data_IF_140230725235
#
_entry.id   IF_140230725235
#
_cell.length_a   1.000
_cell.length_b   1.000
_cell.length_c   1.000
_cell.angle_alpha   90.00
_cell.angle_beta   90.00
_cell.angle_gamma   90.00
#
_symmetry.space_group_name_H-M   'P 1'
#
loop_
_entity.id
_entity.type
_entity.pdbx_description
1 polymer ?
#
# COMPACT_ATOMS: atom_id res chain seq x y z
N UNK A 1 9.30 36.64 12.85
CA UNK A 1 9.52 36.08 11.61
C UNK A 1 10.33 34.85 11.58
N UNK A 2 9.52 33.58 10.94
CA UNK A 2 10.03 32.40 11.01
C UNK A 2 10.77 32.34 10.13
N UNK A 3 12.35 31.95 10.15
CA UNK A 3 13.30 31.96 8.57
C UNK A 3 13.14 30.99 8.14
N UNK A 4 13.34 30.68 6.50
CA UNK A 4 12.57 29.57 5.75
C UNK A 4 13.25 28.40 6.27
N UNK A 5 14.58 28.49 6.95
CA UNK A 5 15.27 27.21 7.11
C UNK A 5 14.05 26.80 8.57
N UNK A 6 13.91 27.34 9.29
CA UNK A 6 12.88 26.60 10.50
C UNK A 6 11.88 26.27 10.56
N UNK A 7 11.04 26.74 8.69
CA UNK A 7 10.08 26.42 8.43
C UNK A 7 10.40 24.69 7.73
N UNK A 8 11.05 24.55 7.04
CA UNK A 8 11.71 23.48 6.69
C UNK A 8 12.53 22.51 7.58
N UNK A 9 12.66 22.40 8.75
CA UNK A 9 13.03 21.58 9.80
C UNK A 9 11.56 21.31 10.37
N UNK A 10 10.56 21.98 11.13
CA UNK A 10 9.41 21.86 11.36
C UNK A 10 8.78 20.93 10.32
N UNK A 11 8.74 21.25 9.39
CA UNK A 11 8.17 20.50 8.10
C UNK A 11 7.89 19.14 8.25
N UNK A 12 9.92 18.82 7.86
CA UNK A 12 10.48 17.61 8.10
C UNK A 12 10.23 16.86 9.43
N UNK A 13 10.14 17.47 10.35
CA UNK A 13 9.68 17.13 11.81
C UNK A 13 8.17 16.39 11.80
N UNK A 14 7.74 17.17 11.33
CA UNK A 14 5.51 16.82 11.53
C UNK A 14 5.90 15.79 10.93
N UNK A 15 6.32 15.52 9.13
CA UNK A 15 6.11 14.40 8.75
C UNK A 15 7.42 13.23 8.86
N UNK A 16 7.94 13.32 10.19
CA UNK A 16 8.37 12.14 10.62
C UNK A 16 7.54 11.56 11.76
N UNK A 17 7.41 12.39 12.26
CA UNK A 17 6.28 12.02 13.42
C UNK A 17 4.95 11.54 13.22
N UNK A 18 4.34 12.28 12.26
CA UNK A 18 3.27 11.33 11.31
C UNK A 18 3.00 10.05 10.89
N UNK A 19 4.72 10.00 10.48
CA UNK A 19 4.67 8.31 10.01
C UNK A 19 4.55 7.47 10.92
N UNK A 20 4.60 7.45 11.78
CA UNK A 20 4.46 6.57 13.11
C UNK A 20 2.63 6.25 13.10
N UNK A 21 2.16 6.93 13.65
CA UNK A 21 0.26 6.98 13.82
C UNK A 21 -0.12 6.50 12.54
N UNK A 22 0.36 7.23 11.12
CA UNK A 22 -0.29 6.55 10.02
C UNK A 22 0.25 5.06 9.53
N UNK A 23 0.93 4.35 9.87
CA UNK A 23 1.53 2.94 9.91
C UNK A 23 0.44 2.06 10.42
N UNK A 24 0.47 2.89 12.16
CA UNK A 24 -0.06 2.18 13.06
C UNK A 24 -1.78 2.01 12.36
N UNK A 25 -2.01 2.97 11.81
CA UNK A 25 -3.65 3.25 11.40
C UNK A 25 -3.62 2.30 9.90
N UNK A 26 -2.92 2.11 9.24
CA UNK A 26 -2.68 0.88 8.37
C UNK A 26 -2.62 -0.79 8.84
N UNK A 27 -2.10 -0.83 10.10
CA UNK A 27 -2.59 -2.25 10.52
C UNK A 27 -3.45 -2.29 10.75
N UNK A 28 -4.39 -1.26 11.71
CA UNK A 28 -5.66 -1.24 11.88
C UNK A 28 -6.64 -1.71 10.36
N UNK A 29 -6.51 -1.05 9.36
CA UNK A 29 -7.04 -1.41 8.00
C UNK A 29 -7.26 -3.23 7.46
N UNK A 30 -6.05 -3.41 8.01
CA UNK A 30 -5.53 -4.93 7.37
C UNK A 30 -6.09 -5.68 8.38
N UNK A 31 -6.38 -5.12 9.84
CA UNK A 31 -6.30 -6.70 11.06
C UNK A 31 -7.95 -6.70 11.45
N UNK A 32 -8.87 -5.87 10.58
CA UNK A 32 -10.00 -5.47 11.45
C UNK A 32 -10.82 -6.87 10.18
N UNK A 33 -11.21 -8.02 11.36
CA UNK A 33 -12.64 -8.92 10.67
C UNK A 33 -14.09 -8.66 11.46
N UNK A 34 -14.93 -8.54 10.37
CA UNK A 34 -16.37 -8.01 10.60
C UNK A 34 -16.95 -9.66 11.30
N UNK A 35 -16.07 -10.25 10.91
CA UNK A 35 -17.00 -11.95 11.41
C UNK A 35 -15.19 -12.75 11.56
N UNK A 36 -15.67 -13.85 12.68
CA UNK A 36 -14.59 -14.80 13.20
C UNK A 36 -15.35 -15.71 12.75
N UNK A 37 -14.37 -17.53 12.68
CA UNK A 37 -15.32 -18.46 12.75
C UNK A 37 -14.43 -19.04 13.82
N UNK A 38 -15.33 -19.63 14.39
CA UNK A 38 -15.23 -20.45 16.21
C UNK A 38 -15.66 -21.49 15.77
N UNK A 39 -14.98 -22.44 15.86
CA UNK A 39 -15.99 -23.85 15.36
C UNK A 39 -16.40 -24.18 13.76
N UNK A 40 -17.89 -24.36 14.36
CA UNK A 40 -18.82 -24.29 13.09
C UNK A 40 -19.26 -23.31 12.93
N UNK A 41 -19.63 -22.61 13.48
CA UNK A 41 -20.26 -21.23 13.85
C UNK A 41 -19.56 -19.94 13.07
N UNK A 42 -20.21 -19.32 12.28
CA UNK A 42 -19.63 -17.88 12.55
C UNK A 42 -20.36 -16.76 13.52
N UNK A 43 -19.13 -16.05 14.08
CA UNK A 43 -19.65 -15.29 14.97
C UNK A 43 -19.23 -14.30 14.29
N UNK A 44 -20.75 -13.26 13.70
CA UNK A 44 -20.41 -11.99 13.43
C UNK A 44 -19.95 -10.79 14.84
N UNK A 45 -19.04 -10.14 14.60
CA UNK A 45 -18.52 -9.08 15.73
C UNK A 45 -19.75 -8.14 16.01
N UNK A 46 -20.48 -7.60 14.75
CA UNK A 46 -22.03 -6.73 15.60
C UNK A 46 -22.81 -7.32 16.16
N UNK A 47 -23.28 -9.05 16.08
CA UNK A 47 -24.09 -9.46 17.09
C UNK A 47 -23.48 -9.66 17.92
N UNK A 48 -22.36 -10.46 18.42
CA UNK A 48 -21.68 -11.17 19.47
C UNK A 48 -20.78 -10.24 20.44
N UNK A 49 -20.12 -9.30 20.02
CA UNK A 49 -19.19 -8.18 20.20
C UNK A 49 -19.25 -6.89 19.81
N UNK A 50 -20.67 -5.96 20.16
CA UNK A 50 -20.91 -4.65 19.68
C UNK A 50 -19.61 -3.74 20.47
N UNK A 51 -18.99 -3.62 21.14
CA UNK A 51 -17.97 -3.17 21.69
C UNK A 51 -17.16 -2.81 20.95
N UNK A 52 -16.63 -4.14 20.40
CA UNK A 52 -15.38 -4.92 19.58
C UNK A 52 -15.68 -3.98 18.23
N UNK A 53 -16.96 -4.64 17.56
CA UNK A 53 -17.02 -4.03 16.08
C UNK A 53 -17.18 -2.61 16.33
N UNK A 54 -17.57 -1.91 16.98
CA UNK A 54 -17.81 -0.70 16.96
C UNK A 54 -16.31 0.57 17.17
N UNK A 55 -15.57 -0.21 17.91
CA UNK A 55 -14.04 0.63 18.33
C UNK A 55 -13.35 -0.12 17.17
N UNK A 56 -13.17 -1.89 16.47
CA UNK A 56 -12.78 -2.24 15.40
C UNK A 56 -12.77 -1.31 14.11
N UNK A 57 -14.62 -0.98 13.76
CA UNK A 57 -14.78 -0.11 12.77
C UNK A 57 -14.56 1.54 12.78
N UNK A 58 -14.33 2.45 13.77
CA UNK A 58 -14.00 3.42 14.28
C UNK A 58 -12.23 3.32 13.56
N UNK A 59 -10.93 2.74 14.35
CA UNK A 59 -9.81 2.65 14.09
C UNK A 59 -10.08 2.13 12.79
N UNK A 60 -10.32 1.08 11.83
CA UNK A 60 -10.08 0.82 11.02
C UNK A 60 -10.67 1.31 9.44
N UNK A 61 -12.00 1.56 9.63
CA UNK A 61 -12.63 2.05 8.37
C UNK A 61 -12.63 3.80 8.32
N UNK A 62 -13.03 3.68 9.74
CA UNK A 62 -12.74 5.82 9.49
C UNK A 62 -11.28 5.93 9.94
N UNK A 63 -10.60 6.22 11.17
CA UNK A 63 -9.40 6.56 11.41
C UNK A 63 -8.19 6.07 10.28
N UNK A 64 -8.01 4.66 10.59
CA UNK A 64 -7.70 4.22 9.20
C UNK A 64 -6.97 4.26 7.78
N UNK A 65 -8.36 4.40 7.46
CA UNK A 65 -8.14 5.10 5.73
C UNK A 65 -8.14 6.23 5.67
N UNK A 66 -7.80 7.40 6.54
CA UNK A 66 -7.56 8.44 6.37
C UNK A 66 -5.59 8.39 6.00
N UNK A 67 -5.35 7.03 6.33
CA UNK A 67 -3.73 6.97 6.72
C UNK A 67 -2.98 6.71 4.77
N UNK A 68 -4.01 6.12 4.46
CA UNK A 68 -3.22 5.93 2.77
C UNK A 68 -3.27 7.10 1.84
N UNK A 69 -4.09 7.78 1.70
CA UNK A 69 -4.26 9.21 1.23
C UNK A 69 -3.31 10.28 2.03
N UNK A 70 -2.97 10.31 2.94
CA UNK A 70 -1.50 11.18 3.79
C UNK A 70 -0.58 10.59 3.42
N UNK A 71 -0.47 9.04 3.24
CA UNK A 71 0.74 8.46 2.88
C UNK A 71 1.15 9.27 1.38
N UNK A 72 0.06 9.04 0.25
CA UNK A 72 -0.29 9.40 -1.08
C UNK A 72 0.50 11.14 -1.12
N UNK A 73 -0.29 11.88 -0.27
CA UNK A 73 -0.10 13.01 -0.18
C UNK A 73 1.60 13.86 0.18
N UNK A 74 1.78 12.94 1.36
CA UNK A 74 3.03 12.84 1.59
C UNK A 74 4.79 12.65 0.50
N UNK A 75 4.09 11.32 0.12
CA UNK A 75 4.99 10.86 -0.46
C UNK A 75 4.84 12.02 -2.13
N UNK A 76 3.50 12.27 -2.65
CA UNK A 76 3.82 13.39 -3.97
C UNK A 76 4.03 14.97 -3.13
N UNK A 77 3.88 15.21 -1.99
CA UNK A 77 4.37 16.48 -1.35
C UNK A 77 6.33 16.02 -1.78
N UNK A 78 6.73 15.32 -1.02
CA UNK A 78 8.13 15.14 -0.96
C UNK A 78 8.89 14.89 -2.00
N UNK A 79 8.48 13.92 -2.99
CA UNK A 79 8.66 13.70 -4.44
C UNK A 79 8.33 15.32 -5.28
N UNK A 80 7.25 16.60 -5.09
CA UNK A 80 7.54 17.49 -5.54
C UNK A 80 8.41 19.30 -5.28
N UNK A 81 8.78 18.32 -3.44
CA UNK A 81 9.58 19.67 -2.70
C UNK A 81 10.58 19.84 -3.37
N UNK A 82 11.16 21.23 -3.27
CA UNK A 82 12.30 21.90 -4.06
C UNK A 82 12.79 21.01 -5.10
N UNK A 83 11.92 20.46 -5.63
CA UNK A 83 12.59 20.06 -7.06
C UNK A 83 12.93 20.86 -8.47
N UNK A 84 14.02 20.41 -8.86
CA UNK A 84 14.32 21.15 -10.13
C UNK A 84 13.68 20.17 -11.19
N UNK A 85 12.71 20.53 -11.86
CA UNK A 85 12.03 19.66 -13.10
C UNK A 85 12.97 19.36 -14.05
N UNK A 86 14.24 19.21 -13.79
CA UNK A 86 15.20 18.82 -14.99
C UNK A 86 15.20 17.01 -14.68
N UNK A 87 15.23 16.59 -15.86
CA UNK A 87 15.20 15.06 -16.22
C UNK A 87 16.50 14.24 -15.21
N UNK A 88 17.45 14.98 -15.12
CA UNK A 88 18.22 14.43 -14.04
C UNK A 88 17.63 13.84 -13.15
N UNK A 89 17.46 14.98 -12.50
CA UNK A 89 16.97 14.72 -10.94
C UNK A 89 15.28 13.75 -10.93
N UNK A 90 14.73 14.16 -12.06
CA UNK A 90 13.63 12.69 -12.63
C UNK A 90 14.02 11.79 -12.04
N UNK A 91 15.36 11.40 -13.42
CA UNK A 91 15.36 10.12 -12.88
C UNK A 91 16.76 9.74 -12.00
N UNK A 92 16.86 10.49 -10.96
CA UNK A 92 17.37 10.65 -9.68
C UNK A 92 16.49 9.93 -8.96
N UNK A 93 15.92 10.88 -8.68
CA UNK A 93 14.01 9.98 -8.34
C UNK A 93 13.66 8.91 -8.02
N UNK A 94 13.57 8.68 -9.50
CA UNK A 94 13.02 7.25 -10.11
C UNK A 94 13.80 6.17 -9.09
N UNK A 95 15.38 6.04 -9.81
CA UNK A 95 16.41 5.18 -9.14
C UNK A 95 16.47 5.39 -8.09
N UNK A 96 16.23 6.04 -6.98
CA UNK A 96 16.02 6.18 -5.51
C UNK A 96 14.59 4.95 -4.99
N UNK A 97 13.52 5.39 -5.59
CA UNK A 97 11.87 5.02 -5.48
C UNK A 97 12.54 2.94 -5.80
N UNK A 98 12.57 2.67 -6.82
CA UNK A 98 13.64 1.48 -7.65
C UNK A 98 14.02 1.06 -6.18
N UNK A 99 15.42 1.46 -5.80
CA UNK A 99 15.77 0.59 -4.90
C UNK A 99 14.82 1.25 -3.02
N UNK A 100 14.03 1.65 -3.06
CA UNK A 100 13.75 1.75 -1.51
C UNK A 100 12.00 1.41 -1.60
N UNK A 101 11.26 1.48 -2.76
CA UNK A 101 10.19 0.55 -3.16
C UNK A 101 9.40 -0.70 -3.96
N UNK A 102 10.30 -0.55 -5.01
CA UNK A 102 9.94 -1.50 -6.01
C UNK A 102 10.95 -2.80 -5.56
N UNK A 103 12.27 -2.96 -5.19
CA UNK A 103 12.68 -3.78 -4.58
C UNK A 103 12.62 -4.65 -3.27
N UNK A 104 11.99 -3.87 -2.27
CA UNK A 104 11.07 -4.57 -0.82
C UNK A 104 9.65 -4.87 -1.57
N UNK A 105 9.17 -4.57 -2.47
CA UNK A 105 8.19 -5.23 -2.89
C UNK A 105 8.09 -6.29 -3.61
N UNK A 106 8.92 -6.11 -4.81
CA UNK A 106 9.38 -7.42 -5.12
C UNK A 106 9.63 -8.56 -4.23
N UNK A 107 10.65 -8.13 -3.28
CA UNK A 107 11.32 -9.62 -2.22
C UNK A 107 10.21 -9.94 -1.81
N UNK A 108 8.96 -8.92 -1.01
CA UNK A 108 8.00 -9.51 -0.14
C UNK A 108 6.67 -10.26 -1.17
N UNK A 109 6.55 -9.81 -2.28
CA UNK A 109 5.72 -10.67 -2.80
C UNK A 109 6.29 -11.88 -3.46
N UNK A 110 7.65 -12.34 -4.00
CA UNK A 110 8.35 -13.47 -4.17
C UNK A 110 8.15 -14.25 -2.71
N UNK A 111 8.57 -13.93 -1.53
CA UNK A 111 8.91 -14.51 -0.52
C UNK A 111 7.12 -15.39 -0.36
N UNK A 112 6.12 -14.43 -0.07
CA UNK A 112 4.98 -14.84 0.04
C UNK A 112 4.24 -16.19 -1.06
N UNK A 113 4.94 -15.51 -2.21
CA UNK A 113 4.32 -16.47 -3.28
C UNK A 113 5.38 -18.27 -3.10
N UNK A 114 6.85 -17.92 -2.29
CA UNK A 114 7.56 -19.19 -2.22
C UNK A 114 6.79 -20.01 -0.78
N UNK A 115 6.33 -18.84 0.30
CA UNK A 115 5.62 -19.47 1.30
C UNK A 115 4.25 -20.19 1.35
N UNK A 116 3.61 -19.23 0.09
CA UNK A 116 2.28 -20.21 -0.36
C UNK A 116 2.96 -21.14 -1.02
N UNK A 117 3.34 -21.32 -1.56
CA UNK A 117 3.73 -22.71 -2.44
C UNK A 117 4.64 -24.06 -1.74
N UNK A 118 5.06 -23.72 -0.67
CA UNK A 118 5.92 -24.57 0.48
C UNK A 118 4.40 -24.93 1.22
N UNK A 119 3.72 -24.48 1.82
CA UNK A 119 2.73 -24.59 2.78
C UNK A 119 1.58 -25.12 1.99
N UNK A 120 1.51 -24.70 0.79
CA UNK A 120 0.41 -25.97 0.04
C UNK A 120 0.87 -27.33 -0.51
N UNK A 121 2.15 -27.64 -0.40
CA UNK A 121 2.93 -29.39 -0.67
C UNK A 121 2.73 -29.93 0.46
N UNK A 122 3.06 -29.22 2.14
CA UNK A 122 2.79 -29.91 3.41
C UNK A 122 1.99 -30.77 3.36
N UNK A 123 1.51 -31.75 3.99
CA UNK A 123 1.01 -32.54 4.59
C UNK A 123 -0.42 -32.04 5.10
N UNK A 124 0.32 -31.61 6.46
CA UNK A 124 -0.74 -30.53 6.93
C UNK A 124 -1.06 -29.70 6.52
N UNK A 125 -1.20 -28.92 5.55
CA UNK A 125 -1.31 -28.03 5.34
C UNK A 125 -2.27 -28.23 3.88
N UNK A 126 -1.92 -29.23 3.26
CA UNK A 126 -2.19 -29.29 1.88
C UNK A 126 -3.67 -29.22 1.87
N UNK A 127 -4.58 -29.64 2.28
CA UNK A 127 -6.07 -29.56 3.00
C UNK A 127 -6.63 -28.01 2.59
N UNK A 128 -5.90 -27.21 3.21
CA UNK A 128 -6.50 -25.62 3.45
C UNK A 128 -5.97 -25.04 2.44
N UNK A 129 -4.39 -25.36 2.17
CA UNK A 129 -3.99 -24.25 0.65
C UNK A 129 -3.79 -25.18 -0.43
N UNK A 130 -4.59 -24.67 -1.24
CA UNK A 130 -4.10 -24.97 -2.62
C UNK A 130 -3.67 -24.13 -3.63
N UNK A 131 -1.92 -24.70 -4.10
CA UNK A 131 -1.36 -24.07 -5.58
C UNK A 131 -2.10 -24.85 -6.92
N UNK A 132 -2.47 -23.70 -7.57
CA UNK A 132 -3.34 -24.00 -8.70
C UNK A 132 -1.56 -25.05 -9.39
N UNK A 133 -2.55 -26.14 -9.75
CA UNK A 133 -1.76 -27.55 -10.52
C UNK A 133 -1.05 -26.85 -11.89
N UNK A 134 -2.14 -25.59 -12.61
CA UNK A 134 -1.50 -25.44 -13.75
C UNK A 134 -1.05 -23.74 -13.63
N UNK A 135 -0.43 -23.32 -12.84
CA UNK A 135 0.25 -21.96 -12.34
C UNK A 135 0.80 -21.35 -13.54
N UNK A 136 0.36 -20.71 -14.96
CA UNK A 136 0.97 -20.50 -16.36
C UNK A 136 1.69 -18.89 -15.30
N UNK A 137 2.39 -18.38 -16.31
CA UNK A 137 2.82 -17.08 -16.34
C UNK A 137 2.11 -16.00 -15.97
N UNK A 138 0.66 -15.76 -16.35
CA UNK A 138 -0.11 -14.77 -16.24
C UNK A 138 -0.32 -15.10 -14.62
N UNK A 139 -0.26 -16.00 -13.76
CA UNK A 139 -0.56 -16.55 -12.19
C UNK A 139 0.26 -15.73 -11.94
N UNK A 140 1.30 -15.67 -12.22
CA UNK A 140 2.51 -15.02 -11.34
C UNK A 140 3.23 -13.92 -11.68
N UNK A 141 2.61 -13.20 -13.11
CA UNK A 141 2.35 -11.72 -13.28
C UNK A 141 1.37 -11.51 -12.37
N UNK A 142 0.57 -11.67 -12.41
CA UNK A 142 -1.07 -11.65 -11.74
C UNK A 142 -0.69 -11.59 -9.87
N UNK A 143 0.20 -12.55 -9.54
CA UNK A 143 0.55 -12.38 -8.20
C UNK A 143 1.29 -11.43 -7.65
N UNK A 144 2.25 -10.90 -8.52
CA UNK A 144 3.13 -9.43 -8.73
C UNK A 144 2.20 -8.34 -8.69
N UNK A 145 1.43 -8.51 -10.06
CA UNK A 145 0.88 -6.54 -9.85
C UNK A 145 -0.63 -6.77 -9.83
N UNK A 146 -1.47 -8.06 -9.63
CA UNK A 146 -2.82 -7.86 -9.45
C UNK A 146 -3.66 -7.48 -10.58
N UNK A 147 -3.17 -8.04 -11.51
CA UNK A 147 -3.70 -7.99 -12.73
C UNK A 147 -5.14 -8.96 -13.17
N UNK A 148 -6.29 -8.40 -13.41
CA UNK A 148 -7.28 -9.09 -13.87
C UNK A 148 -7.16 -10.35 -14.51
N UNK A 149 -8.04 -11.58 -13.95
CA UNK A 149 -8.57 -12.29 -14.60
C UNK A 149 -10.26 -12.16 -14.40
N UNK A 150 -10.81 -12.68 -15.57
CA UNK A 150 -11.77 -12.05 -15.92
C UNK A 150 -13.74 -12.94 -15.07
N UNK A 151 -12.86 -13.40 -14.16
CA UNK A 151 -13.45 -13.90 -13.42
C UNK A 151 -12.94 -14.40 -11.73
N UNK A 152 -11.66 -14.05 -11.75
CA UNK A 152 -11.23 -14.18 -10.27
C UNK A 152 -10.60 -12.99 -9.60
N UNK A 153 -10.66 -11.72 -9.76
CA UNK A 153 -10.46 -10.69 -9.01
C UNK A 153 -9.24 -10.80 -8.08
N UNK A 154 -8.32 -11.35 -8.58
CA UNK A 154 -6.77 -10.37 -7.83
C UNK A 154 -6.49 -9.03 -8.42
N UNK A 155 -6.91 -8.46 -7.95
CA UNK A 155 -6.97 -6.90 -8.19
C UNK A 155 -5.97 -6.34 -7.54
N UNK A 156 -5.28 -7.64 -6.48
CA UNK A 156 -4.09 -6.86 -5.78
C UNK A 156 -3.05 -8.11 -5.92
N UNK A 157 -1.72 -7.59 -5.32
CA UNK A 157 -1.10 -8.54 -5.35
C UNK A 157 -0.97 -9.84 -4.26
N UNK A 158 -0.12 -10.56 -4.43
CA UNK A 158 0.14 -11.77 -3.49
C UNK A 158 0.12 -11.63 -2.23
N UNK A 159 0.73 -10.42 -1.72
CA UNK A 159 0.52 -9.08 -0.59
C UNK A 159 0.23 -8.32 -0.86
N UNK A 160 -1.53 -8.74 -0.91
CA UNK A 160 -2.29 -7.50 -1.00
C UNK A 160 -1.98 -6.31 -0.18
N UNK A 161 -1.39 -6.29 1.23
CA UNK A 161 -1.40 -4.86 1.42
C UNK A 161 -0.22 -3.81 0.93
N UNK A 162 0.68 -4.49 0.09
CA UNK A 162 1.19 -3.61 -0.45
C UNK A 162 1.01 -2.96 -1.96
N UNK A 163 -0.93 -2.98 -2.04
CA UNK A 163 -1.11 -2.54 -3.31
C UNK A 163 -0.78 -0.82 -3.35
N UNK A 164 -0.82 -0.79 -2.40
CA UNK A 164 -0.29 0.97 -2.16
C UNK A 164 0.98 1.41 -2.98
N UNK A 165 1.90 0.62 -2.65
CA UNK A 165 3.71 0.42 -2.95
C UNK A 165 3.20 1.07 -4.07
N UNK A 166 2.90 -0.29 -5.19
CA UNK A 166 2.46 -0.34 -6.66
C UNK A 166 2.08 1.07 -6.79
N UNK A 167 1.27 1.03 -6.74
CA UNK A 167 -0.09 2.74 -7.46
C UNK A 167 1.20 3.96 -6.91
N UNK A 168 1.69 3.65 -5.65
CA UNK A 168 2.98 5.10 -5.44
C UNK A 168 3.94 4.87 -6.56
N UNK A 169 4.14 3.79 -6.44
CA UNK A 169 5.53 3.49 -8.12
C UNK A 169 4.67 4.38 -9.44
N UNK A 170 3.53 3.57 -9.79
CA UNK A 170 3.23 4.19 -11.11
C UNK A 170 2.66 5.73 -10.78
N UNK A 171 2.38 6.40 -9.96
CA UNK A 171 2.15 8.05 -9.85
C UNK A 171 3.41 8.66 -10.10
N UNK A 172 4.36 8.14 -9.53
CA UNK A 172 5.98 8.39 -9.62
C UNK A 172 6.62 8.32 -11.04
N UNK A 173 6.27 7.35 -11.91
CA UNK A 173 6.65 7.07 -12.83
C UNK A 173 5.47 8.24 -13.96
N UNK A 174 4.47 8.55 -13.48
CA UNK A 174 3.42 9.09 -14.15
C UNK A 174 3.62 11.27 -13.65
N UNK A 175 4.78 11.46 -12.67
CA UNK A 175 4.80 12.61 -12.17
C UNK A 175 5.16 13.87 -13.15
N UNK A 176 5.83 13.89 -14.26
CA UNK A 176 6.16 14.21 -15.30
C UNK A 176 5.03 14.74 -16.29
N UNK A 177 3.74 13.50 -15.86
CA UNK A 177 2.55 14.63 -17.08
C UNK A 177 1.66 14.89 -15.64
N UNK A 178 2.01 14.81 -14.62
CA UNK A 178 0.91 15.58 -13.25
C UNK A 178 1.73 16.75 -13.32
N UNK A 179 2.94 17.24 -13.26
CA UNK A 179 3.31 18.01 -13.50
C UNK A 179 3.18 19.56 -14.81
N UNK A 180 3.38 18.73 -15.62
CA UNK A 180 3.12 19.46 -16.89
C UNK A 180 1.35 20.08 -17.06
N UNK A 181 0.60 19.01 -16.49
CA UNK A 181 -1.18 19.19 -15.89
C UNK A 181 -0.91 20.40 -14.86
N UNK A 182 -0.75 20.11 -13.72
CA UNK A 182 -0.65 21.53 -12.52
C UNK A 182 -0.10 22.65 -12.76
N UNK A 183 0.79 22.65 -14.08
CA UNK A 183 1.43 23.84 -14.59
C UNK A 183 1.06 24.85 -15.05
N UNK A 184 0.10 23.91 -15.90
CA UNK A 184 -0.72 25.04 -16.73
C UNK A 184 -2.13 25.30 -16.12
N UNK A 185 -2.11 24.56 -14.58
CA UNK A 185 -3.40 25.49 -13.91
C UNK A 185 -2.83 26.44 -13.03
N UNK A 186 -1.85 27.00 -12.82
CA UNK A 186 -1.49 27.65 -12.34
C UNK A 186 -1.36 29.33 -13.01
N UNK A 187 -1.31 28.86 -14.10
CA UNK A 187 -1.42 30.15 -14.91
C UNK A 187 -3.29 30.72 -14.96
N UNK A 188 -4.15 30.13 -14.26
CA UNK A 188 -5.42 30.37 -14.12
C UNK A 188 -5.76 30.39 -12.57
N UNK A 189 -5.02 30.60 -11.64
CA UNK A 189 -5.05 31.03 -10.55
C UNK A 189 -4.21 32.39 -9.91
#
# INVERSE_FOLDING_TARGET
>A
MFSKQNADELQSRVIAFLRFPLIVGVVFIHNYRPSIIVGNEVMGSETHMPTYSFIGQLFSQYIGWISVPLFFFFSGFLFFYKADYSLQTYIYKIKRRISTLLIPYLFWNASFLICFFAVSHLPLTRQWFQFPNNAGLDYYLSSFWGILDDKKTMTYPIAYQFWFIRDLMVLSLFSPVLYCLLSRFKGLL
#
